data_IF_196249717540
#
_entry.id   IF_196249717540
#
_cell.length_a   1.000
_cell.length_b   1.000
_cell.length_c   1.000
_cell.angle_alpha   90.00
_cell.angle_beta   90.00
_cell.angle_gamma   90.00
#
_symmetry.space_group_name_H-M   'P 1'
#
loop_
_entity.id
_entity.type
_entity.pdbx_description
1 polymer ?
#
# COMPACT_ATOMS: atom_id res chain seq x y z
N UNK A 1 26.46 12.43 -16.09
CA UNK A 1 27.01 11.71 -15.11
C UNK A 1 26.17 11.66 -13.91
N UNK A 2 24.72 11.66 -13.61
CA UNK A 2 23.95 11.67 -12.61
C UNK A 2 23.26 10.66 -12.57
N UNK A 3 22.32 10.02 -13.98
CA UNK A 3 21.49 9.16 -14.44
C UNK A 3 21.40 7.54 -14.03
N UNK A 4 22.95 7.11 -13.84
CA UNK A 4 23.39 5.94 -13.03
C UNK A 4 23.29 5.28 -11.64
N UNK A 5 22.70 6.38 -10.89
CA UNK A 5 22.98 6.08 -9.27
C UNK A 5 21.38 5.82 -9.02
N UNK A 6 20.68 6.05 -9.77
CA UNK A 6 19.18 5.63 -9.84
C UNK A 6 18.95 4.42 -10.11
N UNK A 7 19.56 3.52 -11.08
CA UNK A 7 19.36 2.33 -11.19
C UNK A 7 20.05 1.21 -10.96
N UNK A 8 21.35 1.69 -10.10
CA UNK A 8 21.57 0.26 -9.17
C UNK A 8 21.04 0.17 -7.67
N UNK A 9 20.97 -1.59 -7.62
CA UNK A 9 19.94 -2.03 -6.56
C UNK A 9 20.69 -1.75 -4.97
N UNK A 10 22.19 -1.21 -5.06
CA UNK A 10 22.39 -0.88 -3.70
C UNK A 10 22.46 0.56 -3.83
N UNK A 11 22.53 0.87 -2.25
CA UNK A 11 22.98 2.48 -1.61
C UNK A 11 24.54 2.78 -2.30
N UNK A 12 24.69 4.04 -2.61
CA UNK A 12 25.51 4.56 -2.68
C UNK A 12 26.30 5.22 -1.37
N UNK A 13 25.86 5.40 -0.35
CA UNK A 13 26.45 5.61 1.20
C UNK A 13 26.06 4.40 1.90
N UNK A 14 27.32 4.16 2.75
CA UNK A 14 27.06 3.32 4.44
C UNK A 14 25.72 3.36 4.99
N UNK A 15 24.83 2.34 4.72
CA UNK A 15 23.73 1.70 5.62
C UNK A 15 24.36 1.01 6.51
N UNK A 16 23.98 1.15 8.22
CA UNK A 16 24.63 0.17 8.49
C UNK A 16 23.41 -0.46 9.29
N UNK A 17 22.21 -0.23 9.16
CA UNK A 17 21.35 -1.52 9.78
C UNK A 17 20.19 -1.69 8.33
N UNK A 18 20.84 -3.25 8.12
CA UNK A 18 20.40 -3.71 6.71
C UNK A 18 20.03 -4.83 6.67
N UNK A 19 18.51 -5.01 5.57
CA UNK A 19 17.83 -6.53 5.84
C UNK A 19 18.30 -7.17 4.67
N UNK A 20 18.23 -8.12 4.29
CA UNK A 20 18.34 -8.81 2.82
C UNK A 20 16.66 -9.47 2.17
N UNK A 21 16.52 -9.36 2.87
CA UNK A 21 14.55 -9.36 3.03
C UNK A 21 14.30 -9.15 1.76
N UNK A 22 14.80 -7.34 1.35
CA UNK A 22 14.54 -6.77 0.07
C UNK A 22 15.24 -6.31 -0.53
N UNK A 23 15.75 -5.93 -1.69
CA UNK A 23 17.21 -5.14 -2.28
C UNK A 23 16.79 -3.76 -1.56
N UNK A 24 17.84 -2.71 -1.24
CA UNK A 24 18.11 -2.15 -1.10
C UNK A 24 16.84 -0.50 -1.13
N UNK A 25 16.86 -0.65 -2.81
CA UNK A 25 16.50 0.43 -3.28
C UNK A 25 14.69 0.12 -3.57
N UNK A 26 14.47 -0.92 -3.48
CA UNK A 26 12.94 -1.72 -3.68
C UNK A 26 12.00 -0.65 -2.46
N UNK A 27 11.05 -0.28 -3.62
CA UNK A 27 9.79 0.50 -3.09
C UNK A 27 9.04 -0.02 -2.46
N UNK A 28 8.49 0.41 -0.83
CA UNK A 28 7.42 -0.52 -0.18
C UNK A 28 6.70 0.90 -0.10
N UNK A 29 5.11 0.56 0.03
CA UNK A 29 4.59 1.16 1.12
C UNK A 29 4.35 0.72 2.96
N UNK A 30 5.19 1.67 3.17
CA UNK A 30 5.55 1.86 4.50
C UNK A 30 4.01 2.17 5.52
N UNK A 31 3.52 1.22 6.13
CA UNK A 31 2.57 1.12 7.26
C UNK A 31 2.42 1.05 8.33
N UNK A 32 2.10 1.69 9.61
CA UNK A 32 2.48 1.40 10.86
C UNK A 32 0.47 1.53 11.53
N UNK A 33 -0.05 0.59 11.96
CA UNK A 33 -1.20 0.76 12.46
C UNK A 33 -1.09 -0.45 13.83
N UNK A 34 -1.85 -0.10 14.77
CA UNK A 34 -2.22 -0.78 15.74
C UNK A 34 -0.62 -0.64 16.76
N UNK A 35 0.29 -0.15 16.27
CA UNK A 35 1.79 -0.36 16.97
C UNK A 35 2.87 -0.98 16.23
N UNK A 36 2.12 -1.71 15.23
CA UNK A 36 2.73 -2.68 14.23
C UNK A 36 3.43 -2.04 12.79
N UNK A 37 4.08 -2.13 12.82
CA UNK A 37 5.10 -1.61 11.55
C UNK A 37 5.17 -2.10 9.98
N UNK A 38 4.57 -2.75 9.10
CA UNK A 38 5.06 -3.42 7.99
C UNK A 38 5.02 -2.88 6.57
N UNK A 39 5.89 -3.09 6.04
CA UNK A 39 6.46 -2.73 4.52
C UNK A 39 5.56 -3.76 4.00
N UNK A 40 4.82 -3.24 2.74
CA UNK A 40 4.16 -3.65 1.15
C UNK A 40 5.20 -3.67 0.55
N UNK A 41 5.50 -4.53 -0.16
CA UNK A 41 6.87 -4.19 -1.35
C UNK A 41 5.75 -4.27 -2.60
N UNK A 42 5.83 -2.79 -3.33
CA UNK A 42 5.45 -2.14 -4.62
C UNK A 42 5.27 -3.01 -5.88
N UNK A 43 5.95 -4.01 -5.57
CA UNK A 43 6.23 -5.35 -6.94
C UNK A 43 4.35 -5.86 -6.66
N UNK A 44 4.71 -6.58 -5.26
CA UNK A 44 3.47 -7.05 -4.71
C UNK A 44 2.25 -6.57 -4.84
N UNK A 45 2.28 -5.34 -4.83
CA UNK A 45 0.97 -4.22 -4.75
C UNK A 45 0.82 -4.35 -5.94
N UNK A 46 1.61 -3.83 -7.21
CA UNK A 46 1.44 -4.64 -8.65
C UNK A 46 1.14 -5.27 -8.96
N UNK A 47 1.02 -6.72 -8.69
CA UNK A 47 0.37 -7.60 -8.90
C UNK A 47 -0.91 -8.70 -8.09
N UNK A 48 -1.24 -7.63 -6.98
CA UNK A 48 -2.36 -7.63 -6.13
C UNK A 48 -2.73 -6.31 -5.96
N UNK A 49 -3.40 -5.59 -6.80
CA UNK A 49 -3.87 -4.10 -6.96
C UNK A 49 -4.88 -3.83 -5.74
N UNK A 50 -5.57 -4.93 -5.31
CA UNK A 50 -6.49 -5.20 -4.32
C UNK A 50 -6.17 -6.07 -3.02
N UNK A 51 -5.31 -5.71 -1.96
CA UNK A 51 -4.51 -6.42 -1.06
C UNK A 51 -5.67 -6.46 0.35
N UNK A 52 -5.91 -7.46 0.70
CA UNK A 52 -6.42 -7.33 2.11
C UNK A 52 -5.83 -8.13 3.05
N UNK A 53 -5.47 -7.40 4.55
CA UNK A 53 -4.50 -7.62 5.35
C UNK A 53 -4.99 -7.65 6.63
N UNK A 54 -4.23 -8.18 7.57
CA UNK A 54 -4.47 -7.92 9.14
C UNK A 54 -3.12 -7.37 9.49
N UNK A 55 -3.02 -5.95 9.98
CA UNK A 55 -1.76 -5.23 10.92
C UNK A 55 -2.27 -4.89 12.14
N UNK A 56 -1.47 -5.14 13.55
CA UNK A 56 -1.41 -4.62 15.05
C UNK A 56 -3.27 -4.65 15.40
N UNK A 57 -4.04 -5.79 14.89
CA UNK A 57 -4.97 -6.12 15.07
C UNK A 57 -6.35 -5.88 14.16
N UNK A 58 -5.92 -4.86 13.42
CA UNK A 58 -7.07 -3.86 12.16
C UNK A 58 -6.70 -4.77 10.99
N UNK A 59 -7.93 -4.79 10.56
CA UNK A 59 -7.92 -5.11 9.03
C UNK A 59 -8.23 -3.95 8.40
N UNK A 60 -7.10 -4.67 7.01
CA UNK A 60 -7.22 -3.25 6.31
C UNK A 60 -6.82 -3.69 4.72
N UNK A 61 -7.49 -3.12 3.86
CA UNK A 61 -7.61 -3.11 2.02
C UNK A 61 -6.12 -2.06 1.72
N UNK A 62 -5.07 -2.80 1.38
CA UNK A 62 -4.28 -1.54 0.04
C UNK A 62 -4.53 -1.66 -1.29
N UNK A 63 -5.45 -0.63 -1.89
CA UNK A 63 -5.67 -0.45 -3.40
C UNK A 63 -4.58 0.42 -4.00
N UNK A 64 -3.69 -0.09 -5.02
CA UNK A 64 -2.94 0.14 -6.13
C UNK A 64 -3.07 0.27 -7.76
N UNK A 65 -4.19 1.48 -7.91
CA UNK A 65 -4.78 2.26 -9.28
C UNK A 65 -3.27 2.05 -9.85
N UNK A 66 -2.87 1.23 -10.24
CA UNK A 66 -2.04 1.62 -11.34
C UNK A 66 -0.93 3.12 -11.19
N UNK A 67 0.07 2.87 -12.11
CA UNK A 67 1.12 4.02 -11.66
C UNK A 67 0.62 5.63 -11.13
N UNK A 68 -0.20 5.92 -11.84
CA UNK A 68 -0.53 7.41 -11.88
C UNK A 68 -1.25 8.00 -10.28
N UNK A 69 -2.56 7.06 -8.98
CA UNK A 69 -2.73 7.61 -8.42
C UNK A 69 -2.11 6.88 -6.99
N UNK A 70 -1.28 5.83 -6.96
CA UNK A 70 -0.32 5.79 -5.85
C UNK A 70 -0.90 4.71 -4.80
N UNK A 71 -0.55 3.64 -4.45
CA UNK A 71 -0.91 2.75 -3.61
C UNK A 71 -1.16 3.29 -2.33
N UNK A 72 -2.35 3.24 -1.37
CA UNK A 72 -3.13 3.64 -0.52
C UNK A 72 -3.45 2.47 0.72
N UNK A 73 -3.62 2.36 1.33
CA UNK A 73 -4.36 1.86 2.54
C UNK A 73 -5.93 2.25 3.15
N UNK A 74 -6.36 1.55 3.51
CA UNK A 74 -8.19 2.11 4.18
C UNK A 74 -7.96 0.77 5.20
N UNK A 75 -8.31 1.47 6.03
CA UNK A 75 -9.67 0.47 7.22
C UNK A 75 -10.77 -0.41 6.20
N UNK A 76 -10.73 -1.69 6.60
CA UNK A 76 -11.85 -2.32 5.57
C UNK A 76 -13.18 -3.07 6.80
N UNK A 77 -12.97 -2.37 7.98
CA UNK A 77 -14.54 -3.03 8.94
C UNK A 77 -14.91 -4.34 8.75
N UNK A 78 -14.32 -5.55 8.04
CA UNK A 78 -15.10 -6.65 7.75
C UNK A 78 -15.27 -6.56 5.99
N UNK A 79 -14.94 -5.72 5.20
CA UNK A 79 -14.54 -5.51 3.77
C UNK A 79 -14.22 -6.45 3.44
N UNK A 80 -14.01 -7.52 2.01
CA UNK A 80 -13.57 -8.64 1.70
C UNK A 80 -13.63 -7.75 0.16
N UNK A 81 -12.26 -6.66 -0.02
CA UNK A 81 -12.16 -6.41 -1.49
C UNK A 81 -12.06 -7.57 -2.36
N UNK A 82 -12.75 -7.41 -3.81
CA UNK A 82 -11.74 -8.32 -4.46
C UNK A 82 -11.30 -8.13 -5.65
N UNK A 83 -11.80 -6.41 -5.95
CA UNK A 83 -11.20 -6.16 -7.87
C UNK A 83 -11.23 -4.58 -7.28
N UNK A 84 -10.55 -4.06 -8.77
CA UNK A 84 -10.71 -2.70 -8.94
C UNK A 84 -11.04 -2.28 -10.16
N UNK A 85 -11.45 -1.45 -10.24
CA UNK A 85 -12.19 -0.60 -11.95
C UNK A 85 -12.11 0.87 -11.69
N UNK A 86 -11.63 1.28 -13.31
CA UNK A 86 -11.69 2.46 -13.36
C UNK A 86 -13.00 2.88 -13.73
N UNK A 87 -13.31 4.14 -13.60
CA UNK A 87 -14.39 4.77 -14.21
C UNK A 87 -13.99 6.35 -13.93
N UNK A 88 -15.82 7.35 -14.20
CA UNK A 88 -15.17 8.60 -14.30
C UNK A 88 -15.16 8.95 -16.12
N UNK A 89 -14.87 10.27 -16.34
CA UNK A 89 -14.38 10.82 -16.59
C UNK A 89 -13.14 10.65 -17.38
N UNK A 90 -12.42 10.04 -18.27
CA UNK A 90 -11.66 9.74 -18.52
C UNK A 90 -10.65 8.78 -17.74
N UNK A 91 -11.60 7.95 -17.15
CA UNK A 91 -10.97 6.61 -16.24
C UNK A 91 -10.38 7.11 -15.07
N UNK A 92 -10.53 8.53 -14.60
CA UNK A 92 -10.18 9.21 -12.98
C UNK A 92 -10.33 8.87 -12.23
N UNK A 93 -11.75 8.00 -11.68
CA UNK A 93 -12.06 7.38 -10.69
C UNK A 93 -11.35 5.86 -10.89
N UNK A 94 -11.44 5.73 -9.40
CA UNK A 94 -11.28 4.20 -9.33
C UNK A 94 -12.24 3.92 -7.98
N UNK A 95 -12.63 2.47 -8.48
CA UNK A 95 -13.62 1.85 -7.83
C UNK A 95 -13.18 0.42 -6.86
N UNK A 96 -13.38 0.19 -5.79
CA UNK A 96 -13.22 -1.24 -5.58
C UNK A 96 -14.15 -2.04 -5.40
N UNK A 97 -14.62 -3.01 -5.54
CA UNK A 97 -16.41 -3.96 -5.67
C UNK A 97 -15.31 -5.00 -4.95
N UNK A 98 -16.72 -5.47 -3.65
CA UNK A 98 -16.67 -6.30 -2.43
C UNK A 98 -16.76 -7.65 -2.89
N UNK A 99 -16.60 -8.48 -2.79
CA UNK A 99 -17.04 -9.60 -2.74
C UNK A 99 -19.03 -10.03 -2.50
N UNK A 100 -19.17 -9.04 -2.13
CA UNK A 100 -20.97 -9.03 -1.17
C UNK A 100 -21.68 -8.22 -2.18
N UNK A 101 -20.80 -7.70 -3.40
CA UNK A 101 -21.46 -7.14 -4.61
C UNK A 101 -21.61 -5.89 -4.35
N UNK A 102 -20.94 -5.26 -3.45
CA UNK A 102 -21.13 -3.50 -3.09
C UNK A 102 -19.87 -2.99 -4.03
N UNK A 103 -20.12 -1.69 -4.04
CA UNK A 103 -18.79 -1.10 -4.82
C UNK A 103 -18.96 0.22 -4.07
N UNK A 104 -17.50 0.62 -3.70
CA UNK A 104 -16.74 1.26 -2.94
C UNK A 104 -16.15 2.14 -4.21
N UNK A 105 -16.07 3.70 -3.44
CA UNK A 105 -15.12 4.92 -4.26
C UNK A 105 -14.05 5.07 -3.38
N UNK A 106 -12.63 4.92 -4.27
CA UNK A 106 -11.51 5.64 -3.84
C UNK A 106 -11.43 6.76 -3.69
N UNK A 107 -11.18 7.77 -2.68
CA UNK A 107 -11.31 8.68 -2.10
C UNK A 107 -9.42 9.59 -1.62
N UNK A 108 -9.44 10.37 -1.24
CA UNK A 108 -8.16 10.74 -0.71
C UNK A 108 -7.67 10.15 0.74
N UNK A 109 -8.91 10.30 1.41
CA UNK A 109 -9.12 9.96 2.78
C UNK A 109 -9.89 9.08 3.20
N UNK A 110 -10.90 8.49 2.86
CA UNK A 110 -11.90 7.07 2.68
C UNK A 110 -11.70 6.51 1.43
N UNK A 111 -12.27 5.11 1.56
CA UNK A 111 -13.52 4.33 0.52
C UNK A 111 -14.28 5.02 1.28
N UNK A 112 -15.44 5.20 0.14
CA UNK A 112 -16.81 5.66 0.15
C UNK A 112 -17.89 4.47 0.02
N UNK A 113 -18.61 4.12 -0.01
CA UNK A 113 -19.73 3.36 -0.77
C UNK A 113 -20.74 4.07 -1.50
N UNK A 114 -21.21 3.72 -2.69
CA UNK A 114 -21.54 4.32 -3.93
C UNK A 114 -22.86 4.37 -3.64
N UNK A 115 -23.41 3.82 -3.10
CA UNK A 115 -25.35 3.50 -3.23
C UNK A 115 -25.06 4.33 -1.28
N UNK A 116 -24.38 4.14 -0.37
CA UNK A 116 -24.87 4.94 1.03
C UNK A 116 -23.55 5.92 1.26
N UNK A 117 -23.16 6.60 0.76
CA UNK A 117 -21.91 7.94 1.03
C UNK A 117 -21.96 8.04 2.78
N UNK A 118 -23.17 8.23 3.39
CA UNK A 118 -22.31 7.81 4.71
C UNK A 118 -21.69 6.84 5.27
N UNK A 119 -21.55 5.44 4.85
CA UNK A 119 -20.28 4.59 5.06
C UNK A 119 -19.20 5.19 4.15
N UNK A 120 -17.93 5.36 5.12
CA UNK A 120 -16.66 5.80 4.58
C UNK A 120 -15.95 4.93 5.96
N UNK A 121 -14.77 4.13 5.13
CA UNK A 121 -13.91 3.71 5.62
C UNK A 121 -12.67 4.22 5.29
N UNK A 122 -11.77 4.68 6.91
CA UNK A 122 -10.91 5.49 7.00
C UNK A 122 -9.18 5.37 6.16
N UNK A 123 -8.76 6.29 5.78
CA UNK A 123 -7.57 5.91 5.59
C UNK A 123 -6.31 5.76 6.26
N UNK A 124 -5.82 4.54 6.38
CA UNK A 124 -4.18 4.74 7.63
C UNK A 124 -3.28 5.62 7.22
N UNK A 125 -2.43 5.87 7.99
CA UNK A 125 -1.30 7.08 7.13
C UNK A 125 -0.56 6.00 7.23
N UNK A 126 0.17 5.71 5.77
CA UNK A 126 1.15 5.34 4.69
C UNK A 126 1.82 6.25 3.67
N UNK A 127 2.72 5.61 3.38
CA UNK A 127 3.63 6.26 2.54
C UNK A 127 4.80 5.24 1.57
N UNK A 128 5.33 6.21 0.51
CA UNK A 128 6.19 4.90 -0.50
C UNK A 128 7.45 5.47 -0.11
N UNK A 129 8.06 4.74 0.64
CA UNK A 129 9.84 4.58 0.92
C UNK A 129 10.53 3.78 0.30
N UNK A 130 11.72 4.00 0.23
CA UNK A 130 12.84 2.67 0.20
C UNK A 130 13.16 2.42 0.80
N UNK A 131 13.00 0.69 0.52
CA UNK A 131 13.20 -0.32 1.72
C UNK A 131 14.44 0.36 3.01
N UNK A 132 15.74 0.31 2.18
CA UNK A 132 16.68 1.06 3.13
C UNK A 132 16.57 2.02 3.89
N UNK A 133 15.78 2.63 3.47
CA UNK A 133 15.48 4.26 4.43
C UNK A 133 14.00 3.20 5.68
N UNK A 134 12.89 3.04 5.53
CA UNK A 134 12.32 2.47 6.03
C UNK A 134 13.16 1.28 7.31
N UNK A 135 14.04 0.27 7.10
CA UNK A 135 14.20 -0.53 7.76
C UNK A 135 15.17 0.39 8.88
N UNK A 136 15.98 1.23 7.83
CA UNK A 136 16.88 2.07 8.90
C UNK A 136 16.05 2.75 10.49
N UNK A 137 14.77 3.17 10.31
CA UNK A 137 13.88 3.12 11.62
C UNK A 137 12.93 2.55 12.12
N UNK A 138 12.75 1.42 11.88
CA UNK A 138 12.10 -0.07 11.91
C UNK A 138 12.13 -0.82 11.39
N UNK A 139 13.39 -1.50 12.44
CA UNK A 139 14.29 -2.58 12.33
C UNK A 139 12.84 -4.04 12.30
N UNK A 140 12.39 -3.91 13.19
CA UNK A 140 11.09 -5.30 13.70
C UNK A 140 9.99 -5.06 12.44
N UNK A 141 9.85 -4.24 11.61
CA UNK A 141 9.06 -4.19 10.79
C UNK A 141 9.05 -5.78 10.03
N UNK A 142 7.29 -6.01 10.07
CA UNK A 142 7.24 -7.07 8.62
C UNK A 142 7.49 -6.91 7.67
N UNK A 143 7.67 -7.97 6.69
CA UNK A 143 7.72 -7.42 5.36
C UNK A 143 6.41 -8.85 4.45
N UNK A 144 5.69 -7.87 4.39
CA UNK A 144 4.32 -8.23 3.66
C UNK A 144 4.67 -9.58 2.70
N UNK A 145 3.93 -11.27 3.12
CA UNK A 145 4.96 -11.77 2.21
C UNK A 145 5.65 -12.81 2.41
N UNK A 146 6.70 -12.54 3.41
CA UNK A 146 7.10 -13.20 3.74
C UNK A 146 7.64 -13.17 5.33
N UNK A 147 7.62 -14.09 5.54
CA UNK A 147 7.30 -14.80 7.36
C UNK A 147 8.77 -14.41 7.87
#
# INVERSE_FOLDING_TARGET
MYHSLRQQPETSFPVWDKSGRLPEKSEVLALIAGGEARAYPMEVLRQQPVLNDTLGGHGLVVITPGDSAGSRAYQREGLQSSSISLGGRRAAEVFVMDQGGEKWRMEGEALVDVDDPTQRLGRLPGHVSYWFGWYAFHNETGVYGQN
#
